data_IF_810256185980
#
_entry.id   IF_810256185980
#
_cell.length_a   1.000
_cell.length_b   1.000
_cell.length_c   1.000
_cell.angle_alpha   90.00
_cell.angle_beta   90.00
_cell.angle_gamma   90.00
#
_symmetry.space_group_name_H-M   'P 1'
#
loop_
_entity.id
_entity.type
_entity.pdbx_description
1 polymer ?
#
# COMPACT_ATOMS: atom_id res chain seq x y z
N UNK A 1 -8.69 -15.07 -0.30
CA UNK A 1 -7.90 -14.68 -1.36
C UNK A 1 -6.48 -14.03 -0.83
N UNK A 2 -6.10 -14.14 -1.11
CA UNK A 2 -4.67 -13.16 -0.87
C UNK A 2 -3.45 -12.58 -1.55
N UNK A 3 -2.60 -11.62 -1.87
CA UNK A 3 -1.41 -11.55 -2.41
C UNK A 3 -0.42 -12.23 -1.93
N UNK A 4 0.17 -13.30 -3.04
CA UNK A 4 1.36 -14.36 -2.50
C UNK A 4 2.42 -13.43 -3.46
N UNK A 5 3.23 -12.13 -2.49
CA UNK A 5 4.40 -11.97 -3.28
C UNK A 5 5.64 -12.35 -3.65
N UNK A 6 5.60 -13.40 -3.05
CA UNK A 6 7.55 -14.38 -3.38
C UNK A 6 6.64 -15.36 -4.41
N UNK A 7 5.56 -15.54 -5.00
CA UNK A 7 5.07 -16.31 -6.22
C UNK A 7 4.73 -15.28 -7.01
N UNK A 8 4.63 -14.08 -6.66
CA UNK A 8 3.71 -13.32 -7.84
C UNK A 8 2.90 -13.35 -8.29
N UNK A 9 1.75 -14.06 -7.44
CA UNK A 9 0.45 -14.56 -7.93
C UNK A 9 -0.59 -13.90 -6.82
N UNK A 10 -1.56 -14.08 -6.91
CA UNK A 10 -3.04 -14.39 -6.28
C UNK A 10 -2.99 -15.89 -6.00
N UNK A 11 -3.53 -16.14 -4.10
CA UNK A 11 -3.41 -17.31 -3.96
C UNK A 11 -4.87 -17.32 -2.57
N UNK A 12 -5.38 -18.80 -2.89
CA UNK A 12 -5.78 -18.97 -1.76
C UNK A 12 -5.86 -20.16 -0.91
N UNK A 13 -6.57 -20.39 -0.07
CA UNK A 13 -6.03 -21.68 1.01
C UNK A 13 -5.97 -23.25 0.51
N UNK A 14 -5.09 -23.96 0.42
CA UNK A 14 -5.13 -25.31 0.07
C UNK A 14 -5.49 -26.11 1.06
N UNK A 15 -6.06 -27.35 1.31
CA UNK A 15 -5.73 -28.33 2.06
C UNK A 15 -4.22 -29.22 2.24
N UNK A 16 -4.06 -29.22 1.14
CA UNK A 16 -3.08 -30.12 0.33
C UNK A 16 -1.51 -29.71 0.57
N UNK A 17 -1.65 -28.66 -0.45
CA UNK A 17 -0.07 -27.56 -0.61
C UNK A 17 -0.14 -26.60 0.36
N UNK A 18 0.84 -25.95 0.35
CA UNK A 18 0.77 -24.45 0.79
C UNK A 18 0.00 -23.22 0.44
N UNK A 19 -0.72 -23.73 -1.16
CA UNK A 19 -1.35 -22.44 -1.24
C UNK A 19 -2.20 -23.27 -2.79
N UNK A 20 -3.22 -22.94 -2.80
CA UNK A 20 -3.83 -22.60 -4.72
C UNK A 20 -3.70 -21.74 -5.47
N UNK A 21 -3.11 -21.50 -6.42
CA UNK A 21 -3.26 -20.13 -7.21
C UNK A 21 -4.28 -20.11 -7.64
N UNK A 22 -4.98 -18.66 -7.75
CA UNK A 22 -6.18 -18.00 -8.42
C UNK A 22 -5.65 -17.50 -9.36
N UNK A 23 -4.82 -16.51 -9.75
CA UNK A 23 -4.42 -16.28 -11.26
C UNK A 23 -2.48 -15.29 -10.69
N UNK A 24 -2.13 -15.07 -11.74
CA UNK A 24 -0.55 -14.73 -11.82
C UNK A 24 -0.92 -12.81 -12.99
N UNK A 25 -0.32 -12.71 -13.39
CA UNK A 25 0.39 -11.73 -14.62
C UNK A 25 0.63 -12.79 -15.60
N UNK A 26 -0.03 -12.26 -16.78
CA UNK A 26 0.29 -12.55 -18.01
C UNK A 26 1.93 -12.83 -18.39
N UNK A 27 2.84 -11.68 -17.73
CA UNK A 27 3.68 -11.75 -17.98
C UNK A 27 4.85 -12.27 -16.68
N UNK A 28 3.95 -13.38 -15.91
CA UNK A 28 5.15 -14.17 -15.09
C UNK A 28 5.19 -15.58 -15.70
N UNK A 29 6.30 -15.67 -16.53
CA UNK A 29 6.50 -17.31 -16.71
C UNK A 29 6.61 -18.63 -15.96
N UNK A 30 6.62 -18.63 -14.37
CA UNK A 30 6.71 -19.35 -13.59
C UNK A 30 6.54 -19.14 -12.13
N UNK A 31 5.81 -20.13 -11.56
CA UNK A 31 5.07 -19.98 -10.46
C UNK A 31 6.48 -20.36 -9.17
N UNK A 32 7.51 -19.47 -9.25
CA UNK A 32 9.05 -19.70 -8.15
C UNK A 32 8.76 -18.99 -7.19
N UNK A 33 9.83 -18.76 -6.16
CA UNK A 33 9.86 -18.14 -4.53
C UNK A 33 10.89 -16.76 -5.08
N UNK A 34 10.64 -16.35 -6.24
CA UNK A 34 11.65 -15.23 -6.23
C UNK A 34 11.12 -13.94 -6.81
N UNK A 35 9.93 -13.44 -6.47
CA UNK A 35 9.45 -11.71 -5.68
C UNK A 35 9.96 -11.24 -7.04
N UNK A 36 9.37 -11.80 -8.11
CA UNK A 36 9.42 -11.03 -9.49
C UNK A 36 9.48 -9.59 -9.80
N UNK A 37 7.59 -9.31 -9.39
CA UNK A 37 6.81 -8.37 -9.64
C UNK A 37 6.84 -7.73 -8.53
N UNK A 38 6.95 -7.82 -7.05
CA UNK A 38 6.37 -7.68 -6.15
C UNK A 38 4.99 -7.01 -6.06
N UNK A 39 4.21 -8.16 -6.37
CA UNK A 39 2.50 -7.67 -6.34
C UNK A 39 1.96 -7.58 -4.80
N UNK A 40 1.87 -6.97 -4.80
CA UNK A 40 1.45 -6.15 -3.19
C UNK A 40 -0.01 -5.87 -2.58
N UNK A 41 -0.58 -5.67 -3.82
CA UNK A 41 -2.42 -5.11 -3.40
C UNK A 41 -3.39 -5.54 -4.41
N UNK A 42 -4.58 -5.93 -3.49
CA UNK A 42 -5.75 -6.38 -3.95
C UNK A 42 -6.73 -5.54 -3.36
N UNK A 43 -7.51 -4.79 -4.92
CA UNK A 43 -8.82 -4.90 -4.86
C UNK A 43 -10.14 -5.29 -5.01
N UNK A 44 -10.90 -5.59 -4.40
CA UNK A 44 -12.22 -6.29 -4.38
C UNK A 44 -13.35 -4.93 -4.97
N UNK A 45 -14.20 -5.85 -5.69
CA UNK A 45 -15.11 -4.90 -6.54
C UNK A 45 -16.30 -5.74 -6.08
N UNK A 46 -17.44 -5.43 -5.69
CA UNK A 46 -18.60 -6.13 -5.26
C UNK A 46 -18.13 -7.57 -4.99
N UNK A 47 -17.48 -8.03 -4.22
CA UNK A 47 -16.81 -9.20 -3.49
C UNK A 47 -15.96 -10.43 -4.14
N UNK A 48 -15.69 -9.60 -5.27
CA UNK A 48 -14.79 -10.31 -6.31
C UNK A 48 -13.09 -9.70 -7.30
N UNK A 49 -12.14 -10.29 -6.43
CA UNK A 49 -11.15 -9.85 -7.10
C UNK A 49 -11.00 -9.10 -8.33
N UNK A 50 -10.40 -7.79 -7.75
CA UNK A 50 -10.61 -7.06 -9.36
C UNK A 50 -9.14 -6.71 -9.85
N UNK A 51 -8.80 -5.79 -8.75
CA UNK A 51 -7.36 -5.36 -9.36
C UNK A 51 -6.12 -5.45 -8.39
N UNK A 52 -5.45 -5.11 -9.21
CA UNK A 52 -3.68 -5.33 -8.25
C UNK A 52 -3.08 -4.43 -8.84
N UNK A 53 -1.75 -4.14 -7.71
CA UNK A 53 -1.24 -3.56 -7.63
C UNK A 53 0.50 -4.48 -7.87
N UNK A 54 1.72 -3.87 -8.51
CA UNK A 54 2.80 -3.97 -8.00
C UNK A 54 3.86 -3.35 -8.43
N UNK A 55 5.02 -3.79 -8.07
CA UNK A 55 6.18 -2.65 -8.31
C UNK A 55 6.94 -2.68 -9.73
N UNK A 56 6.84 -3.80 -10.21
CA UNK A 56 7.74 -3.73 -11.61
C UNK A 56 6.83 -4.54 -12.41
N UNK A 57 6.71 -4.38 -13.70
CA UNK A 57 6.55 -5.83 -14.85
C UNK A 57 7.75 -6.62 -15.19
N UNK A 58 8.33 -7.01 -13.95
CA UNK A 58 9.60 -8.19 -13.85
C UNK A 58 9.13 -9.32 -13.64
N UNK A 59 9.91 -10.29 -14.81
CA UNK A 59 9.78 -11.86 -15.08
C UNK A 59 11.30 -11.92 -14.46
N UNK A 60 11.96 -11.04 -13.86
CA UNK A 60 13.28 -11.84 -13.37
C UNK A 60 13.48 -11.94 -11.69
N UNK A 61 14.20 -12.69 -10.95
CA UNK A 61 14.36 -13.30 -9.64
C UNK A 61 14.53 -11.00 -8.88
N UNK A 62 13.90 -10.73 -8.11
CA UNK A 62 13.84 -9.53 -7.25
C UNK A 62 13.74 -8.47 -8.38
N UNK A 63 13.54 -8.53 -9.60
CA UNK A 63 13.57 -7.47 -10.70
C UNK A 63 13.15 -5.95 -10.85
N UNK A 64 12.26 -6.04 -9.64
CA UNK A 64 11.67 -4.81 -9.16
C UNK A 64 12.15 -4.07 -8.38
N UNK A 65 13.42 -4.66 -7.68
CA UNK A 65 14.52 -3.70 -6.87
C UNK A 65 15.01 -2.24 -7.13
N UNK A 66 15.51 -3.01 -8.69
CA UNK A 66 15.99 -1.78 -9.74
C UNK A 66 14.88 -0.84 -10.25
N UNK A 67 13.34 -0.83 -9.88
CA UNK A 67 12.51 -0.30 -10.33
C UNK A 67 11.43 0.45 -9.82
N UNK A 68 11.98 0.98 -8.53
CA UNK A 68 11.10 1.43 -7.43
C UNK A 68 10.43 2.78 -7.69
N UNK A 69 10.98 3.56 -8.43
CA UNK A 69 10.49 4.91 -8.90
C UNK A 69 9.07 4.99 -10.11
N UNK A 70 9.30 4.54 -10.82
CA UNK A 70 8.31 4.44 -11.90
C UNK A 70 8.02 3.27 -12.35
N UNK A 71 8.21 2.18 -11.62
CA UNK A 71 8.26 0.72 -12.46
C UNK A 71 6.69 0.07 -12.03
N UNK A 72 6.07 0.83 -11.44
CA UNK A 72 5.05 0.39 -10.58
C UNK A 72 3.59 0.51 -11.82
N UNK A 73 2.83 -1.03 -11.37
CA UNK A 73 1.80 -0.45 -12.38
C UNK A 73 0.40 -0.93 -11.19
N UNK A 74 -0.71 -0.71 -12.00
CA UNK A 74 -2.22 -1.45 -11.50
C UNK A 74 -2.64 -2.17 -12.86
N UNK A 75 -3.22 -3.60 -11.80
CA UNK A 75 -3.77 -4.30 -13.28
C UNK A 75 -5.04 -4.79 -12.78
N UNK A 76 -5.69 -4.85 -14.10
CA UNK A 76 -7.39 -5.59 -14.11
C UNK A 76 -6.99 -7.13 -14.17
N UNK A 77 -7.48 -7.71 -13.16
CA UNK A 77 -7.73 -9.15 -13.11
C UNK A 77 -8.22 -9.93 -14.08
N UNK A 78 -9.14 -9.17 -14.31
CA UNK A 78 -9.65 -9.93 -15.51
C UNK A 78 -9.75 -9.68 -16.48
N UNK A 79 -9.20 -8.86 -17.25
CA UNK A 79 -8.75 -8.59 -18.89
C UNK A 79 -7.01 -8.66 -18.62
N UNK A 80 -6.22 -8.82 -17.60
CA UNK A 80 -4.86 -9.04 -17.29
C UNK A 80 -4.23 -7.81 -17.83
N UNK A 81 -5.10 -6.49 -18.29
CA UNK A 81 -4.19 -4.97 -18.90
C UNK A 81 -3.80 -4.35 -17.77
N UNK A 82 -2.66 -3.62 -17.97
CA UNK A 82 -2.32 -2.88 -17.41
C UNK A 82 -3.12 -1.21 -17.59
N UNK A 83 -4.05 -0.87 -16.44
CA UNK A 83 -4.95 0.10 -16.62
C UNK A 83 -3.92 1.50 -15.88
N UNK A 84 -2.94 1.23 -15.14
CA UNK A 84 -2.39 2.60 -14.52
C UNK A 84 -0.78 2.24 -14.78
N UNK A 85 0.06 2.83 -15.22
CA UNK A 85 1.42 2.70 -14.94
C UNK A 85 2.20 3.93 -14.63
N UNK A 86 3.61 3.55 -14.30
CA UNK A 86 4.57 5.10 -14.01
C UNK A 86 4.54 5.20 -12.55
N UNK A 87 3.72 4.51 -12.18
CA UNK A 87 3.77 4.33 -10.44
C UNK A 87 4.90 4.18 -9.68
N UNK A 88 5.09 4.74 -8.31
CA UNK A 88 6.20 4.59 -7.57
C UNK A 88 6.08 3.67 -6.29
N UNK A 89 6.10 2.51 -6.36
CA UNK A 89 5.84 1.56 -5.34
C UNK A 89 4.39 1.75 -5.05
N UNK A 90 3.17 1.41 -5.75
CA UNK A 90 2.07 1.78 -5.64
C UNK A 90 1.49 0.25 -4.54
N UNK A 91 0.73 0.25 -3.05
CA UNK A 91 0.29 -0.41 -2.36
C UNK A 91 -1.58 0.10 -2.60
N UNK A 92 -1.80 -1.16 -1.90
CA UNK A 92 -3.38 -1.11 -0.97
C UNK A 92 -4.22 -0.19 -1.92
N UNK A 93 -4.31 -1.10 -3.21
CA UNK A 93 -5.54 -0.22 -4.18
C UNK A 93 -7.27 -0.63 -3.64
N UNK A 94 -8.33 0.32 -3.56
CA UNK A 94 -9.36 0.00 -2.64
C UNK A 94 -10.23 0.37 -3.89
N UNK A 95 -11.35 -0.49 -4.01
CA UNK A 95 -12.45 0.17 -4.79
C UNK A 95 -13.62 1.10 -3.49
N UNK A 96 -14.02 2.09 -3.54
CA UNK A 96 -14.72 3.01 -2.83
C UNK A 96 -15.10 4.23 -3.83
N UNK A 97 -16.53 4.53 -3.38
CA UNK A 97 -17.53 5.70 -3.59
C UNK A 97 -17.20 5.74 -5.47
N UNK A 98 -17.35 4.59 -5.68
CA UNK A 98 -16.85 4.18 -7.65
C UNK A 98 -15.92 4.84 -8.07
N UNK A 99 -14.74 4.75 -7.35
CA UNK A 99 -13.54 5.19 -7.54
C UNK A 99 -12.33 4.14 -7.28
N UNK A 100 -11.18 4.30 -8.18
CA UNK A 100 -9.63 3.42 -7.31
C UNK A 100 -9.32 3.78 -6.52
N UNK A 101 -9.02 4.09 -5.67
CA UNK A 101 -8.17 4.77 -4.45
C UNK A 101 -6.39 3.69 -4.56
N UNK A 102 -5.87 4.15 -4.47
CA UNK A 102 -4.35 3.70 -4.12
C UNK A 102 -3.29 4.72 -3.25
N UNK A 103 -2.75 3.95 -2.70
CA UNK A 103 -1.00 4.82 -2.42
C UNK A 103 0.01 4.57 -3.31
N UNK A 104 0.82 5.83 -4.30
CA UNK A 104 1.93 5.82 -4.44
C UNK A 104 3.25 6.66 -3.90
N UNK A 105 3.02 5.14 -2.62
CA UNK A 105 3.85 5.26 -1.61
C UNK A 105 5.42 5.67 -1.60
N UNK A 106 6.32 5.32 -2.66
CA UNK A 106 7.55 6.00 -2.57
C UNK A 106 7.42 7.54 -3.28
N UNK A 107 6.32 8.16 -3.70
CA UNK A 107 6.35 9.34 -4.12
C UNK A 107 5.48 9.96 -2.62
N UNK A 108 4.35 9.56 -1.87
CA UNK A 108 4.13 10.13 -0.92
C UNK A 108 2.89 10.29 -1.49
N UNK A 109 2.35 9.90 -2.63
CA UNK A 109 1.06 10.83 -2.46
C UNK A 109 -0.30 9.71 -2.40
N UNK A 110 -1.17 10.09 -1.41
CA UNK A 110 -2.54 9.33 -1.68
C UNK A 110 -3.31 9.74 -2.98
N UNK A 111 -4.67 9.14 -3.74
CA UNK A 111 -5.11 9.48 -4.43
C UNK A 111 -5.85 8.41 -5.63
N UNK A 112 -6.63 8.45 -6.48
CA UNK A 112 -7.07 7.66 -7.39
C UNK A 112 -7.07 7.38 -8.51
N UNK A 113 -7.14 6.27 -9.55
CA UNK A 113 -6.97 6.21 -10.68
C UNK A 113 -8.25 6.63 -11.52
N UNK A 114 -8.21 7.42 -12.93
CA UNK A 114 -8.99 7.79 -13.34
C UNK A 114 -8.94 6.83 -14.42
N UNK A 115 -10.07 5.88 -14.06
CA UNK A 115 -10.55 4.79 -14.79
C UNK A 115 -10.20 4.97 -16.66
N UNK A 116 -10.34 6.51 -17.01
CA UNK A 116 -10.88 6.58 -18.85
C UNK A 116 -9.39 6.98 -19.17
N UNK A 117 -8.54 7.37 -18.39
CA UNK A 117 -7.38 7.74 -18.97
C UNK A 117 -6.09 6.61 -18.43
N UNK A 118 -6.92 6.39 -17.74
CA UNK A 118 -5.33 5.17 -16.76
C UNK A 118 -4.63 6.15 -16.08
N UNK A 119 -4.64 7.47 -15.66
CA UNK A 119 -4.10 8.41 -15.43
C UNK A 119 -4.02 8.48 -13.88
N UNK A 120 -2.83 8.43 -12.57
CA UNK A 120 -3.36 8.58 -11.06
C UNK A 120 -2.99 9.90 -10.60
N UNK A 121 -4.52 10.44 -9.98
CA UNK A 121 -4.84 12.16 -9.80
C UNK A 121 -4.20 11.70 -8.14
N UNK A 122 -3.07 12.66 -7.87
CA UNK A 122 -2.81 12.56 -6.63
C UNK A 122 -3.67 13.89 -6.05
N UNK A 123 -4.04 13.21 -4.64
CA UNK A 123 -5.12 14.40 -3.84
C UNK A 123 -4.36 14.99 -2.85
N UNK A 124 -3.37 13.74 -1.74
CA UNK A 124 -2.59 14.48 -0.74
C UNK A 124 -1.43 13.49 -0.27
N UNK A 125 -0.26 14.95 0.22
CA UNK A 125 0.55 14.30 0.27
C UNK A 125 0.71 14.01 1.54
N UNK A 126 0.78 12.62 1.85
CA UNK A 126 1.63 12.48 3.26
C UNK A 126 3.21 11.90 3.59
N UNK A 127 3.36 12.87 4.28
CA UNK A 127 5.16 12.53 5.06
C UNK A 127 5.28 11.38 5.19
N UNK A 128 5.35 10.47 4.83
CA UNK A 128 5.97 8.47 5.09
C UNK A 128 5.60 7.69 4.20
N UNK A 129 5.87 6.76 4.26
CA UNK A 129 6.32 5.71 3.47
C UNK A 129 4.71 4.67 3.39
N UNK A 130 3.56 5.44 2.82
CA UNK A 130 2.08 4.65 3.08
C UNK A 130 2.00 2.89 2.76
N UNK A 131 1.43 2.34 3.29
CA UNK A 131 1.31 0.75 3.42
C UNK A 131 -0.36 0.67 3.73
N UNK A 132 -0.91 0.79 4.68
CA UNK A 132 -2.47 0.84 4.80
C UNK A 132 -2.98 1.64 4.46
N UNK A 133 -4.48 1.51 3.86
CA UNK A 133 -5.39 2.15 3.26
C UNK A 133 -6.96 1.55 3.61
N UNK A 134 -7.84 2.31 4.00
CA UNK A 134 -9.21 1.85 4.37
C UNK A 134 -10.18 3.10 4.59
N UNK A 135 -10.88 2.82 4.44
CA UNK A 135 -12.47 3.87 3.80
C UNK A 135 -12.95 3.90 5.44
N UNK A 136 -13.65 5.08 5.92
CA UNK A 136 -15.13 4.67 6.54
C UNK A 136 -15.52 5.93 6.16
N UNK A 137 -16.67 6.17 5.59
CA UNK A 137 -17.98 7.30 5.66
C UNK A 137 -17.19 8.47 4.47
N UNK A 138 -16.47 9.58 4.58
CA UNK A 138 -16.20 10.49 3.55
C UNK A 138 -14.42 10.02 3.88
N UNK A 139 -14.18 9.59 4.50
CA UNK A 139 -12.66 9.83 5.55
C UNK A 139 -11.51 8.37 5.20
N UNK A 140 -10.55 8.69 3.99
CA UNK A 140 -9.72 7.59 4.49
C UNK A 140 -8.49 7.52 5.62
N UNK A 141 -8.37 6.66 5.57
CA UNK A 141 -7.45 6.53 7.19
C UNK A 141 -6.56 5.86 6.21
N UNK A 142 -5.14 6.33 6.19
CA UNK A 142 -3.66 5.82 6.05
C UNK A 142 -2.73 5.10 6.88
N UNK A 143 -2.11 4.18 7.07
CA UNK A 143 -1.45 3.72 7.71
C UNK A 143 0.34 4.42 6.51
N UNK A 144 1.06 5.09 7.33
CA UNK A 144 2.12 5.84 6.75
C UNK A 144 3.60 5.25 7.87
N UNK A 145 4.78 4.89 7.23
CA UNK A 145 6.16 3.99 8.23
C UNK A 145 7.11 5.02 7.78
N UNK A 146 7.63 5.18 8.40
CA UNK A 146 9.11 5.89 8.73
C UNK A 146 9.65 5.06 7.34
N UNK A 147 10.14 6.10 6.43
CA UNK A 147 11.15 5.96 4.86
C UNK A 147 12.29 4.96 5.72
N UNK A 148 12.84 3.83 5.07
CA UNK A 148 14.06 3.41 5.82
C UNK A 148 15.10 3.82 5.19
N UNK A 149 15.95 4.30 6.34
CA UNK A 149 17.49 4.95 5.86
C UNK A 149 17.59 6.01 4.96
N UNK A 150 18.11 7.06 5.51
CA UNK A 150 18.97 7.86 5.13
C UNK A 150 20.29 7.67 4.19
N UNK A 151 20.10 6.35 3.37
CA UNK A 151 21.22 6.21 2.79
C UNK A 151 20.85 7.22 1.72
N UNK A 152 22.80 7.85 1.03
CA UNK A 152 22.67 8.72 0.27
C UNK A 152 22.36 8.15 -1.08
N UNK A 153 21.53 6.86 -1.20
CA UNK A 153 21.24 6.21 -2.71
C UNK A 153 19.69 6.00 -2.18
N UNK A 154 18.97 6.19 -1.74
CA UNK A 154 17.62 5.98 -1.31
C UNK A 154 16.61 6.94 -2.67
N UNK A 155 17.34 7.16 -4.02
CA UNK A 155 16.41 7.42 -5.19
C UNK A 155 15.46 7.40 -4.92
N UNK A 156 14.71 7.17 -3.62
CA UNK A 156 12.76 7.82 -3.81
C UNK A 156 12.46 8.85 -3.76
N UNK A 157 11.69 9.28 -4.78
CA UNK A 157 10.90 10.84 -4.77
C UNK A 157 10.28 11.47 -3.29
N UNK A 158 9.86 10.48 -2.76
CA UNK A 158 9.58 10.44 -1.17
C UNK A 158 10.83 11.58 -0.26
N UNK A 159 11.82 11.03 -0.38
CA UNK A 159 13.00 11.90 0.53
C UNK A 159 13.09 13.34 -0.40
N UNK A 160 12.74 13.21 -1.51
CA UNK A 160 12.99 14.61 -2.32
C UNK A 160 12.25 15.62 -1.69
N UNK A 161 10.90 15.30 -1.72
CA UNK A 161 9.47 15.94 -1.06
C UNK A 161 9.77 16.14 0.43
N UNK A 162 10.13 15.41 0.62
CA UNK A 162 10.16 15.60 2.42
C UNK A 162 11.43 16.61 2.19
N UNK A 163 12.59 16.77 1.45
CA UNK A 163 13.30 17.52 2.14
C UNK A 163 13.09 19.60 1.08
N UNK A 164 12.24 19.12 -0.18
CA UNK A 164 11.59 20.05 -0.62
C UNK A 164 10.26 20.88 0.77
N UNK A 165 9.52 20.28 1.10
CA UNK A 165 8.47 20.38 2.15
C UNK A 165 9.09 20.76 3.75
N UNK A 166 10.86 21.05 4.04
CA UNK A 166 11.25 20.86 5.50
C UNK A 166 10.57 20.08 6.31
N UNK A 167 10.23 18.55 6.39
CA UNK A 167 9.54 17.89 6.94
C UNK A 167 10.38 16.45 7.14
N UNK A 168 10.23 15.91 8.22
CA UNK A 168 10.93 14.53 8.64
C UNK A 168 9.58 13.28 8.17
N UNK A 169 10.17 12.22 8.10
CA UNK A 169 9.27 11.23 7.73
C UNK A 169 8.83 10.60 8.74
N UNK A 170 7.73 10.21 8.83
CA UNK A 170 6.11 10.07 10.01
C UNK A 170 6.37 8.77 9.70
N UNK A 171 5.78 7.64 11.23
CA UNK A 171 4.94 7.14 11.48
C UNK A 171 3.63 7.34 12.31
N UNK A 172 2.93 6.64 11.87
CA UNK A 172 1.36 6.59 11.94
C UNK A 172 0.04 6.80 11.06
N UNK A 173 -0.98 7.17 11.80
CA UNK A 173 -2.16 7.37 10.87
C UNK A 173 -2.49 8.65 10.56
N UNK A 174 -2.98 8.80 9.20
CA UNK A 174 -3.37 9.98 8.37
C UNK A 174 -5.02 10.15 8.26
N UNK A 175 -5.74 10.98 9.09
CA UNK A 175 -7.14 10.96 8.19
C UNK A 175 -7.41 12.42 7.40
N UNK A 176 -7.75 11.61 5.95
CA UNK A 176 -8.11 12.17 5.31
C UNK A 176 -9.38 12.41 4.60
N UNK A 177 -10.28 13.90 4.37
CA UNK A 177 -11.35 13.85 3.66
C UNK A 177 -11.01 13.50 2.38
N UNK A 178 -12.09 12.73 1.79
CA UNK A 178 -11.95 12.32 0.41
C UNK A 178 -12.66 13.43 -0.54
N UNK A 179 -13.21 14.28 -0.02
CA UNK A 179 -13.71 15.23 -1.11
C UNK A 179 -13.22 16.12 -1.08
N UNK A 180 -12.05 16.93 -0.12
CA UNK A 180 -11.02 18.12 0.24
C UNK A 180 -9.90 17.96 0.10
N UNK A 181 -9.60 16.30 0.11
CA UNK A 181 -8.20 16.47 -0.05
C UNK A 181 -7.41 16.94 1.48
N UNK A 182 -8.23 17.51 2.47
CA UNK A 182 -7.41 17.70 3.58
C UNK A 182 -7.16 16.87 4.63
N UNK A 183 -5.88 16.72 4.76
CA UNK A 183 -5.63 15.96 6.41
C UNK A 183 -6.69 16.70 7.32
N UNK A 184 -7.43 15.91 7.99
CA UNK A 184 -8.32 16.77 8.99
C UNK A 184 -7.49 15.66 10.63
N UNK A 185 -7.18 15.19 10.94
CA UNK A 185 -6.46 14.32 11.79
C UNK A 185 -5.26 13.88 11.84
N UNK A 186 -4.33 13.47 12.39
CA UNK A 186 -2.86 12.43 11.97
C UNK A 186 -3.07 11.94 14.30
N UNK A 187 -2.32 10.94 13.92
CA UNK A 187 -1.52 10.00 15.36
C UNK A 187 0.01 9.51 14.57
N UNK A 188 0.56 10.01 15.15
CA UNK A 188 2.12 9.75 15.39
C UNK A 188 2.69 8.79 16.36
N UNK A 189 3.17 7.58 15.67
CA UNK A 189 3.96 7.05 17.05
C UNK A 189 5.62 7.01 16.63
N UNK A 190 5.70 7.28 17.90
CA UNK A 190 7.00 7.87 18.36
C UNK A 190 7.63 6.42 18.92
N UNK A 191 9.30 6.31 18.96
CA UNK A 191 9.60 5.30 19.62
C UNK A 191 9.91 4.33 18.87
N UNK A 192 9.52 2.75 19.11
CA UNK A 192 10.30 1.61 18.67
C UNK A 192 9.31 1.22 17.05
N UNK A 193 7.90 1.84 17.53
CA UNK A 193 7.25 1.42 16.25
C UNK A 193 7.51 2.50 15.09
N UNK A 194 8.43 1.98 14.23
CA UNK A 194 8.47 2.76 12.67
C UNK A 194 7.94 2.16 11.57
N UNK A 195 7.31 1.43 11.89
CA UNK A 195 6.66 0.50 10.66
C UNK A 195 5.22 -0.13 10.57
N UNK A 196 4.03 0.40 9.60
CA UNK A 196 3.04 -0.03 10.09
C UNK A 196 2.77 -0.57 8.40
N UNK A 197 1.92 -1.88 8.47
CA UNK A 197 1.94 -2.59 7.26
C UNK A 197 0.25 -2.75 6.63
N UNK A 198 -0.47 -2.46 7.23
CA UNK A 198 -1.65 -2.26 7.08
C UNK A 198 -2.92 -1.16 7.82
N UNK A 199 -4.01 -0.98 7.75
CA UNK A 199 -4.81 -0.07 8.38
C UNK A 199 -6.17 -1.17 7.92
N UNK A 200 -7.23 -1.28 8.89
CA UNK A 200 -8.72 -1.86 8.74
C UNK A 200 -9.34 -1.22 9.76
N UNK A 201 -10.94 -0.92 9.24
CA UNK A 201 -11.84 -0.96 10.29
C UNK A 201 -12.87 -1.96 10.49
N UNK A 202 -12.80 -1.77 12.10
CA UNK A 202 -14.02 -2.79 12.33
C UNK A 202 -15.14 -1.86 12.84
N UNK A 203 -16.30 -2.48 12.07
CA UNK A 203 -17.54 -1.98 12.11
C UNK A 203 -18.26 -2.18 13.55
N UNK A 204 -18.87 -1.55 14.28
CA UNK A 204 -19.41 -1.47 15.18
C UNK A 204 -18.75 -2.55 16.11
N UNK A 205 -17.56 -2.76 16.20
CA UNK A 205 -17.05 -3.21 17.61
C UNK A 205 -16.90 -2.23 18.10
N UNK A 206 -17.21 -3.07 19.78
CA UNK A 206 -16.60 -2.04 21.36
C UNK A 206 -15.49 -3.17 21.70
N UNK A 207 -14.38 -2.69 22.82
CA UNK A 207 -13.32 -3.29 23.67
C UNK A 207 -12.83 -4.24 22.59
N UNK A 208 -11.78 -4.16 21.74
CA UNK A 208 -11.11 -5.07 20.53
C UNK A 208 -9.93 -5.64 21.51
N UNK A 209 -9.76 -7.46 21.59
CA UNK A 209 -8.81 -7.42 22.41
C UNK A 209 -7.52 -8.41 21.36
N UNK A 210 -6.74 -7.54 21.56
CA UNK A 210 -5.67 -7.93 20.84
C UNK A 210 -4.85 -9.11 21.51
N UNK A 211 -4.46 -10.02 20.27
CA UNK A 211 -4.18 -11.81 21.02
C UNK A 211 -3.17 -11.33 20.22
N UNK A 212 -1.88 -11.62 21.17
CA UNK A 212 -0.46 -11.42 20.76
C UNK A 212 0.32 -12.85 20.93
N UNK A 213 1.19 -13.51 20.38
CA UNK A 213 2.11 -14.09 20.46
C UNK A 213 3.13 -14.28 21.30
N UNK A 214 3.60 -13.27 21.04
CA UNK A 214 5.27 -12.57 21.52
C UNK A 214 5.18 -11.22 22.14
N UNK A 215 5.13 -10.23 23.07
CA UNK A 215 5.76 -9.30 24.04
C UNK A 215 4.62 -9.28 25.30
N UNK A 216 5.67 -8.78 26.03
CA UNK A 216 5.49 -7.86 27.43
C UNK A 216 5.62 -6.40 26.92
N UNK A 217 3.94 -5.90 27.39
CA UNK A 217 4.14 -4.52 26.84
C UNK A 217 4.45 -3.24 28.45
N UNK A 218 6.38 -3.86 28.36
CA UNK A 218 6.59 -2.72 29.15
C UNK A 218 7.10 -1.41 28.24
N UNK A 219 6.31 -0.54 27.87
CA UNK A 219 6.72 0.55 27.51
C UNK A 219 5.13 0.97 26.50
N UNK A 220 4.25 1.62 26.69
CA UNK A 220 3.42 2.03 26.12
C UNK A 220 4.46 3.58 25.11
N UNK A 221 4.89 3.00 24.17
CA UNK A 221 5.35 4.04 23.02
C UNK A 221 4.22 5.38 23.07
N UNK A 222 5.12 6.39 23.01
CA UNK A 222 4.30 8.06 23.19
C UNK A 222 3.49 8.29 22.16
N UNK A 223 2.56 8.78 22.12
CA UNK A 223 1.58 9.08 20.76
C UNK A 223 1.40 10.52 20.69
N UNK A 224 1.87 11.21 19.91
CA UNK A 224 1.50 12.03 19.21
C UNK A 224 0.29 12.36 18.39
N UNK A 225 -0.85 13.41 18.89
CA UNK A 225 -2.26 14.05 18.15
C UNK A 225 -2.05 15.23 17.65
N UNK A 226 -2.60 15.49 16.21
CA UNK A 226 -3.27 16.83 16.41
C UNK A 226 -4.08 16.77 15.64
N UNK A 227 -4.96 17.80 15.83
CA UNK A 227 -6.13 18.49 14.78
C UNK A 227 -5.42 19.19 13.65
#
# INVERSE_FOLDING_TARGET
>A
MHVNTLYSCLATLSEKHSFKVFWKPSFISALTPEDRCHLNGLAVVKGKARYVTCVNRSDAVAGWRQRRSKGGCLIDISSDEIISENLSMPHSPRWYNDKLWLLNSAAGDFGYVDMKNGIFEPVTFCPGYMRGLAFHKNYAIIGLSKQRSRTVLSDLELDKRLEEKNTDSRCGLFIVDIHTGNVLHWLEFEGLISELYDVQILKNTSCPTLFTFFLSLDGIAPFRFGL
#
